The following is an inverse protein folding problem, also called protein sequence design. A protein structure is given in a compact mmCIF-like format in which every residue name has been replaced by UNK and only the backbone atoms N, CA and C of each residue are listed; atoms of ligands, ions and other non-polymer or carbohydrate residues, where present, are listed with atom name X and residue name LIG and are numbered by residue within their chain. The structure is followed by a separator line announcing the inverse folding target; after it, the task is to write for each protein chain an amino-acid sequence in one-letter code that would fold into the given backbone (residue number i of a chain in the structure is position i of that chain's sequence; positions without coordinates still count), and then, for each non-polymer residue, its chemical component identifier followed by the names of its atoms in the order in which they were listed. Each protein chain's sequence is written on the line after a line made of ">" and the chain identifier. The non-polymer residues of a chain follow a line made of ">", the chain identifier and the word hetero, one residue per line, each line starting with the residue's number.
data_IF_325922878888
#
_entry.id   IF_325922878888
#
_cell.length_a   1.000
_cell.length_b   1.000
_cell.length_c   1.000
_cell.angle_alpha   90.00
_cell.angle_beta   90.00
_cell.angle_gamma   90.00
#
_symmetry.space_group_name_H-M   'P 1'
#
loop_
_entity.id
_entity.type
_entity.pdbx_description
1 polymer ?
#
# COMPACT_ATOMS: atom_id res chain seq x y z
N UNK A 1 27.98 44.38 -17.87
CA UNK A 1 27.15 45.20 -17.83
C UNK A 1 26.10 45.13 -18.07
N UNK A 2 25.93 44.20 -19.20
CA UNK A 2 24.00 43.83 -18.79
C UNK A 2 24.02 42.67 -18.10
N UNK A 3 25.11 42.34 -17.59
CA UNK A 3 24.88 41.17 -16.27
C UNK A 3 23.99 41.39 -15.15
N UNK A 4 24.60 43.10 -15.18
CA UNK A 4 23.78 43.35 -13.55
C UNK A 4 22.55 43.80 -13.59
N UNK A 5 22.08 44.33 -14.87
CA UNK A 5 20.75 44.07 -15.46
C UNK A 5 20.05 42.81 -15.42
N UNK A 6 20.66 41.78 -15.86
CA UNK A 6 20.07 40.40 -15.76
C UNK A 6 19.65 40.13 -14.33
N UNK A 7 20.61 39.91 -12.96
CA UNK A 7 20.51 40.20 -11.76
C UNK A 7 19.44 41.25 -11.68
N UNK A 8 19.29 41.91 -11.95
CA UNK A 8 17.90 43.09 -11.43
C UNK A 8 16.98 42.73 -12.24
N UNK A 9 16.60 42.31 -13.23
CA UNK A 9 15.40 41.49 -13.41
C UNK A 9 15.60 40.30 -12.79
N UNK A 10 16.36 39.52 -12.40
CA UNK A 10 15.64 38.24 -11.52
C UNK A 10 15.50 39.00 -10.23
N UNK A 11 15.67 39.34 -10.09
CA UNK A 11 15.24 40.06 -8.78
C UNK A 11 13.83 40.67 -8.85
N UNK A 12 13.23 40.91 -9.73
CA UNK A 12 12.45 41.65 -9.65
C UNK A 12 11.10 40.43 -10.12
N UNK A 13 11.41 39.74 -11.41
CA UNK A 13 10.87 38.23 -11.70
C UNK A 13 10.84 37.31 -10.22
N UNK A 14 11.62 37.05 -9.35
CA UNK A 14 11.26 36.38 -7.95
C UNK A 14 10.36 37.34 -7.00
N UNK A 15 10.00 38.59 -6.81
CA UNK A 15 9.46 39.05 -5.66
C UNK A 15 7.69 39.45 -6.79
N UNK A 16 7.68 39.38 -8.29
CA UNK A 16 6.61 39.48 -8.81
C UNK A 16 5.42 38.25 -8.96
N UNK A 17 6.79 37.36 -9.68
CA UNK A 17 6.00 35.96 -9.92
C UNK A 17 5.55 34.71 -9.07
N UNK A 18 6.96 35.44 -7.92
CA UNK A 18 6.92 34.09 -7.01
C UNK A 18 5.57 33.58 -6.13
N UNK A 19 4.79 34.41 -6.21
CA UNK A 19 3.61 34.14 -5.75
C UNK A 19 2.33 33.33 -6.64
N UNK A 20 2.42 34.37 -7.57
CA UNK A 20 1.55 33.54 -9.06
C UNK A 20 2.34 32.27 -9.29
N UNK A 21 3.64 31.96 -9.64
CA UNK A 21 4.36 30.83 -9.29
C UNK A 21 4.09 29.84 -8.86
N UNK A 22 4.48 30.36 -7.42
CA UNK A 22 4.55 29.24 -6.65
C UNK A 22 2.77 28.82 -6.19
N UNK A 23 1.24 29.53 -6.62
CA UNK A 23 0.48 29.10 -6.43
C UNK A 23 0.15 27.54 -7.50
N UNK A 24 1.27 27.98 -8.47
CA UNK A 24 0.48 26.98 -9.30
C UNK A 24 1.52 25.91 -9.16
N UNK A 25 2.70 25.96 -9.16
CA UNK A 25 3.73 24.97 -8.49
C UNK A 25 3.28 23.89 -7.26
N UNK A 26 3.33 24.90 -5.80
CA UNK A 26 2.40 24.31 -5.13
C UNK A 26 1.01 22.85 -4.95
N UNK A 27 -0.05 22.88 -5.96
CA UNK A 27 -0.51 22.51 -6.59
C UNK A 27 -0.16 20.66 -6.88
N UNK A 28 0.76 20.81 -7.71
CA UNK A 28 1.56 19.30 -7.92
C UNK A 28 2.42 18.92 -6.69
N UNK A 29 3.11 19.81 -6.18
CA UNK A 29 3.65 19.51 -5.07
C UNK A 29 2.82 19.32 -3.58
N UNK A 30 1.76 19.48 -3.26
CA UNK A 30 0.76 18.88 -2.37
C UNK A 30 0.07 17.81 -2.44
N UNK A 31 0.17 17.13 -3.60
CA UNK A 31 -0.39 16.02 -4.36
C UNK A 31 0.82 15.08 -4.23
N UNK A 32 2.15 15.27 -4.27
CA UNK A 32 3.42 14.75 -3.99
C UNK A 32 3.30 14.68 -2.49
N UNK A 33 3.35 15.57 -1.49
CA UNK A 33 3.17 15.64 -0.59
C UNK A 33 2.49 15.03 0.65
N UNK A 34 1.25 14.74 0.10
CA UNK A 34 0.08 14.21 0.43
C UNK A 34 0.63 12.60 0.29
N UNK A 35 0.70 12.18 -0.92
CA UNK A 35 1.27 10.55 -0.79
C UNK A 35 2.29 10.29 -0.28
N UNK A 36 3.49 11.27 0.04
CA UNK A 36 4.32 11.02 0.97
C UNK A 36 4.30 11.06 2.64
N UNK A 37 2.98 11.93 2.92
CA UNK A 37 2.84 11.62 4.30
C UNK A 37 1.79 10.34 4.21
N UNK A 38 1.31 10.31 3.80
CA UNK A 38 0.62 8.89 3.50
C UNK A 38 1.15 7.41 4.09
N UNK A 39 2.88 7.64 3.21
CA UNK A 39 4.11 6.59 2.87
C UNK A 39 4.45 6.90 4.40
N UNK A 40 4.88 8.03 4.89
CA UNK A 40 5.01 8.08 6.45
C UNK A 40 4.25 7.62 7.11
N UNK A 41 3.20 7.62 7.13
CA UNK A 41 2.40 7.25 8.47
C UNK A 41 2.20 5.51 8.28
N UNK A 42 2.38 5.32 9.41
CA UNK A 42 2.47 3.71 9.23
C UNK A 42 0.40 3.00 9.50
N UNK A 43 0.19 2.63 8.31
CA UNK A 43 -1.01 2.01 8.81
C UNK A 43 -1.08 0.95 10.04
N UNK A 44 -2.53 0.84 11.03
CA UNK A 44 -2.54 0.52 11.63
C UNK A 44 -3.31 -1.05 11.23
N UNK A 45 -2.93 -2.10 11.89
CA UNK A 45 -3.71 -2.98 12.04
C UNK A 45 -5.12 -3.27 11.22
N UNK A 46 -6.06 -2.57 12.09
CA UNK A 46 -7.61 -2.57 11.41
C UNK A 46 -7.57 -1.60 10.26
N UNK A 47 -6.45 -0.84 10.00
CA UNK A 47 -6.93 0.30 8.59
C UNK A 47 -6.40 -0.92 7.80
N UNK A 48 -5.80 -1.71 8.21
CA UNK A 48 -5.56 -2.78 6.77
C UNK A 48 -6.63 -3.84 6.29
N UNK A 49 -7.45 -4.02 7.90
CA UNK A 49 -8.18 -4.92 7.56
C UNK A 49 -9.58 -4.89 7.03
N UNK A 50 -10.00 -3.55 7.65
CA UNK A 50 -10.48 -2.21 7.04
C UNK A 50 -10.67 -2.35 5.60
N UNK A 51 -9.46 -2.00 4.63
CA UNK A 51 -9.58 -2.05 3.20
C UNK A 51 -9.44 -3.27 2.79
N UNK A 52 -8.89 -4.45 3.09
CA UNK A 52 -9.42 -5.55 2.76
C UNK A 52 -10.73 -5.75 2.78
N UNK A 53 -10.99 -5.53 3.60
CA UNK A 53 -13.11 -5.94 4.00
C UNK A 53 -13.81 -4.83 2.62
N UNK A 54 -13.29 -4.19 2.68
CA UNK A 54 -14.03 -2.96 2.22
C UNK A 54 -14.17 -3.40 0.67
N UNK A 55 -13.02 -4.53 0.40
CA UNK A 55 -13.01 -4.95 -1.20
C UNK A 55 -13.29 -6.22 -1.25
N UNK A 56 -13.65 -7.03 -0.23
CA UNK A 56 -13.85 -8.23 0.13
C UNK A 56 -14.31 -8.67 -1.10
N UNK A 57 -15.53 -8.49 -1.67
CA UNK A 57 -16.26 -8.76 -3.14
C UNK A 57 -15.74 -8.96 -4.08
N UNK A 58 -15.23 -7.68 -4.49
CA UNK A 58 -14.07 -7.33 -5.39
C UNK A 58 -12.72 -8.47 -5.55
N UNK A 59 -12.51 -8.70 -4.04
CA UNK A 59 -11.39 -9.63 -4.35
C UNK A 59 -11.55 -11.17 -4.23
N UNK A 60 -12.94 -11.42 -4.21
CA UNK A 60 -13.89 -12.47 -4.30
C UNK A 60 -14.22 -13.20 -5.84
N UNK A 61 -14.70 -11.92 -6.70
CA UNK A 61 -15.75 -12.38 -7.61
C UNK A 61 -13.98 -12.20 -8.75
N UNK A 62 -13.36 -11.22 -8.70
CA UNK A 62 -12.30 -10.89 -9.44
C UNK A 62 -11.44 -11.83 -9.65
N UNK A 63 -10.53 -12.57 -8.55
CA UNK A 63 -9.75 -13.52 -7.79
C UNK A 63 -9.74 -15.26 -7.40
N UNK A 64 -11.15 -15.27 -7.34
CA UNK A 64 -11.74 -16.63 -7.03
C UNK A 64 -11.24 -16.41 -5.65
N UNK A 65 -10.78 -15.90 -4.45
CA UNK A 65 -10.76 -15.60 -2.93
C UNK A 65 -11.68 -16.48 -2.47
N UNK A 66 -11.73 -17.47 -1.65
CA UNK A 66 -12.40 -18.54 -0.86
C UNK A 66 -12.43 -18.25 0.50
N UNK A 67 -10.88 -17.67 0.88
CA UNK A 67 -10.42 -17.23 1.92
C UNK A 67 -9.17 -16.38 2.22
N UNK A 68 -9.60 -15.05 3.36
CA UNK A 68 -8.30 -14.40 3.02
C UNK A 68 -7.76 -14.23 4.72
N UNK A 69 -6.95 -14.72 5.00
CA UNK A 69 -5.90 -14.09 6.18
C UNK A 69 -4.60 -13.18 6.15
N UNK A 70 -4.77 -12.13 7.15
CA UNK A 70 -3.45 -11.65 7.51
C UNK A 70 -2.76 -12.50 8.66
N UNK A 71 -1.60 -11.87 8.74
CA UNK A 71 -0.73 -13.02 9.35
C UNK A 71 0.64 -12.16 9.80
N UNK A 72 1.44 -12.77 10.17
CA UNK A 72 2.91 -12.18 10.56
C UNK A 72 2.86 -10.78 11.32
N UNK A 73 3.54 -9.83 11.13
CA UNK A 73 3.92 -8.78 12.15
C UNK A 73 2.82 -8.07 12.36
N UNK A 74 2.03 -7.60 10.86
CA UNK A 74 1.16 -7.13 11.03
C UNK A 74 -0.09 -7.23 12.21
N UNK A 75 -0.58 -8.80 11.61
CA UNK A 75 -1.51 -9.39 12.66
C UNK A 75 -0.95 -9.58 14.04
N UNK A 76 0.10 -9.38 14.13
CA UNK A 76 0.53 -9.20 15.86
C UNK A 76 0.85 -7.77 16.36
N UNK A 77 0.02 -6.43 15.33
CA UNK A 77 0.79 -5.38 15.60
C UNK A 77 2.39 -4.74 15.92
N UNK A 78 2.92 -5.83 15.77
CA UNK A 78 4.79 -5.51 15.79
C UNK A 78 5.11 -4.74 14.23
N UNK A 79 4.49 -3.97 13.02
CA UNK A 79 4.92 -4.16 12.38
C UNK A 79 5.59 -2.62 12.52
N UNK A 80 6.48 -2.21 11.68
CA UNK A 80 7.06 -1.15 11.53
C UNK A 80 7.21 -1.01 10.26
N UNK A 81 7.78 1.23 10.17
CA UNK A 81 7.71 1.25 8.53
C UNK A 81 8.88 0.48 7.61
N UNK A 82 8.04 -0.21 6.71
CA UNK A 82 8.60 -0.84 5.41
C UNK A 82 8.43 -2.30 6.06
N UNK A 83 7.18 -2.23 6.91
CA UNK A 83 7.11 -4.31 6.74
C UNK A 83 6.35 -3.99 5.71
N UNK A 84 6.69 -5.55 5.08
CA UNK A 84 5.53 -6.70 4.38
C UNK A 84 4.41 -7.20 5.17
N UNK A 85 3.37 -7.03 4.43
CA UNK A 85 1.86 -7.37 4.79
C UNK A 85 1.70 -8.82 4.86
N UNK A 86 2.30 -9.82 5.34
CA UNK A 86 1.66 -11.11 5.03
C UNK A 86 0.21 -11.47 5.06
N UNK A 87 -0.25 -12.04 3.59
CA UNK A 87 -1.40 -12.34 3.52
C UNK A 87 -1.09 -13.83 3.13
N UNK A 88 -2.51 -14.65 4.06
CA UNK A 88 -2.35 -16.07 3.54
C UNK A 88 -3.64 -16.37 2.68
N UNK A 89 -3.90 -16.88 1.81
CA UNK A 89 -5.20 -16.68 0.84
C UNK A 89 -4.88 -18.31 0.00
N UNK A 90 -6.62 -18.57 0.49
CA UNK A 90 -7.32 -19.86 -0.40
C UNK A 90 -7.85 -19.46 -1.63
N UNK A 91 -7.06 -19.53 -3.00
CA UNK A 91 -7.77 -19.09 -4.11
C UNK A 91 -7.14 -20.37 -5.51
N UNK A 92 -7.61 -20.09 -6.63
CA UNK A 92 -7.83 -21.17 -7.35
C UNK A 92 -5.85 -21.04 -7.78
N UNK A 93 -5.61 -22.20 -8.00
CA UNK A 93 -3.43 -22.32 -8.46
C UNK A 93 -3.44 -21.80 -9.34
N UNK A 94 -3.77 -20.65 -10.34
CA UNK A 94 -3.28 -20.13 -10.95
C UNK A 94 -2.31 -18.58 -10.71
N UNK A 95 -1.00 -19.12 -11.66
CA UNK A 95 -0.01 -18.41 -11.30
C UNK A 95 -0.26 -16.44 -11.32
N UNK A 96 -0.65 -16.37 -12.61
CA UNK A 96 -1.04 -15.08 -13.04
C UNK A 96 -1.88 -14.50 -12.43
N UNK A 97 -3.04 -14.98 -11.81
CA UNK A 97 -3.69 -14.61 -10.81
C UNK A 97 -3.48 -14.26 -8.97
N UNK A 98 -2.19 -15.01 -8.93
CA UNK A 98 -1.25 -14.67 -7.98
C UNK A 98 -0.45 -13.41 -8.25
N UNK A 99 0.12 -13.44 -9.35
CA UNK A 99 0.53 -11.92 -9.44
C UNK A 99 0.26 -10.74 -9.41
N UNK A 100 -1.19 -10.63 -10.44
CA UNK A 100 -2.22 -9.63 -10.27
C UNK A 100 -2.48 -9.25 -8.88
N UNK A 101 -3.07 -10.08 -8.03
CA UNK A 101 -3.02 -10.47 -6.35
C UNK A 101 -2.62 -9.56 -5.84
N UNK A 102 -1.23 -9.99 -6.08
CA UNK A 102 0.13 -9.46 -4.90
C UNK A 102 -0.41 -7.99 -5.85
N UNK A 103 -0.23 -7.47 -6.91
CA UNK A 103 -0.12 -5.86 -7.54
C UNK A 103 -0.67 -5.12 -6.63
N UNK A 104 -2.63 -5.93 -7.05
CA UNK A 104 -3.99 -5.13 -6.91
C UNK A 104 -3.55 -4.88 -5.47
N UNK A 105 -3.51 -5.66 -4.38
CA UNK A 105 -3.50 -5.40 -3.04
C UNK A 105 -2.03 -4.26 -2.81
N UNK A 106 -0.53 -4.18 -3.03
CA UNK A 106 0.10 -3.48 -3.14
C UNK A 106 -0.36 -1.96 -3.08
N UNK A 107 -1.38 -2.01 -4.38
CA UNK A 107 -1.98 -0.64 -4.65
C UNK A 107 -3.03 -0.42 -3.89
N UNK A 108 -3.70 -1.62 -3.22
CA UNK A 108 -4.89 -1.07 -1.99
C UNK A 108 -4.39 -0.75 -1.42
N UNK A 109 -3.03 -1.24 -0.28
CA UNK A 109 -2.54 -1.36 0.80
C UNK A 109 -1.35 -0.33 1.23
N UNK A 110 -0.90 0.12 0.28
CA UNK A 110 0.38 1.12 -0.17
C UNK A 110 1.38 0.59 0.67
N UNK A 111 1.36 -0.73 0.67
CA UNK A 111 2.73 -1.50 0.96
C UNK A 111 3.31 -2.50 0.88
N UNK A 112 4.45 -3.18 0.50
CA UNK A 112 4.63 -4.56 0.04
C UNK A 112 3.88 -5.67 0.74
N UNK A 113 3.22 -6.19 -0.24
CA UNK A 113 2.25 -7.34 0.15
C UNK A 113 3.40 -8.99 -0.58
N UNK A 114 3.21 -9.76 0.99
CA UNK A 114 4.14 -11.06 0.73
C UNK A 114 2.06 -11.53 0.16
N UNK A 115 2.21 -13.03 -0.60
CA UNK A 115 1.09 -13.34 0.06
C UNK A 115 1.80 -15.33 -0.31
N UNK A 116 0.86 -16.19 0.53
CA UNK A 116 1.16 -17.32 0.16
C UNK A 116 -0.03 -18.15 -0.08
N UNK A 117 -0.23 -18.74 -0.99
CA UNK A 117 -1.64 -19.75 -1.66
C UNK A 117 -1.26 -20.59 -0.64
N UNK A 118 -2.57 -21.49 -0.21
CA UNK A 118 -3.26 -22.46 0.20
C UNK A 118 -2.70 -23.61 -0.08
N UNK A 119 -1.80 -24.31 0.23
CA UNK A 119 -1.34 -26.06 -1.06
C UNK A 119 -1.29 -27.11 -0.02
N UNK A 120 -1.29 -28.25 -0.32
CA UNK A 120 -0.67 -29.14 0.55
C UNK A 120 0.36 -29.38 0.90
N UNK A 121 1.48 -28.75 0.22
CA UNK A 121 2.81 -29.28 0.84
C UNK A 121 3.20 -27.51 1.35
N UNK A 122 2.43 -26.59 2.35
CA UNK A 122 2.81 -25.68 3.07
C UNK A 122 3.78 -26.18 4.26
N UNK A 123 4.80 -25.66 4.79
CA UNK A 123 5.73 -25.37 5.85
C UNK A 123 4.31 -25.72 7.10
N UNK A 124 4.71 -26.99 8.03
CA UNK A 124 4.13 -26.94 9.17
C UNK A 124 4.17 -26.08 10.14
N UNK A 125 5.39 -25.60 9.98
CA UNK A 125 5.51 -24.61 10.71
C UNK A 125 4.73 -22.83 10.77
N UNK A 126 4.82 -22.86 9.20
CA UNK A 126 4.11 -21.42 8.74
C UNK A 126 3.08 -21.99 9.04
N UNK A 127 2.23 -22.75 8.95
CA UNK A 127 0.46 -22.92 8.59
C UNK A 127 0.44 -23.00 10.61
N UNK A 128 1.37 -23.27 11.55
CA UNK A 128 1.17 -23.03 12.89
C UNK A 128 1.03 -21.56 12.89
N UNK A 129 1.62 -20.86 12.16
CA UNK A 129 1.52 -19.14 12.82
C UNK A 129 1.12 -18.37 11.80
N UNK A 130 0.15 -18.83 11.27
CA UNK A 130 -1.14 -18.03 10.18
C UNK A 130 -2.38 -18.94 11.38
N UNK A 131 -2.29 -19.66 11.67
CA UNK A 131 -3.13 -20.61 12.76
C UNK A 131 -3.39 -19.74 13.82
N UNK A 132 -2.28 -19.71 14.57
CA UNK A 132 -1.91 -18.59 15.90
C UNK A 132 -2.23 -17.43 15.56
N UNK A 133 -1.65 -16.69 14.77
CA UNK A 133 -1.59 -15.30 14.79
C UNK A 133 -2.91 -14.79 13.63
N UNK A 134 -2.95 -15.93 12.61
CA UNK A 134 -3.85 -15.26 11.45
C UNK A 134 -5.28 -14.21 12.32
N UNK A 135 -5.45 -14.01 11.41
CA UNK A 135 -6.65 -13.19 11.14
C UNK A 135 -7.62 -13.11 10.00
N UNK A 136 -8.71 -13.53 10.45
CA UNK A 136 -9.35 -14.05 9.14
C UNK A 136 -10.40 -12.53 9.02
N UNK A 137 -10.32 -11.89 7.17
CA UNK A 137 -10.63 -10.83 6.71
C UNK A 137 -11.55 -11.48 5.91
N UNK A 138 -11.52 -12.30 5.07
CA UNK A 138 -12.27 -12.78 4.64
C UNK A 138 -12.54 -14.48 5.02
N UNK A 139 -13.79 -14.67 5.39
CA UNK A 139 -14.38 -16.15 5.79
C UNK A 139 -14.73 -16.73 4.55
N UNK A 140 -14.55 -18.17 4.61
CA UNK A 140 -14.92 -19.37 3.64
C UNK A 140 -16.45 -19.25 3.75
N UNK A 141 -17.11 -18.80 2.70
CA UNK A 141 -18.80 -19.07 3.09
C UNK A 141 -19.43 -20.79 2.67
#
# INVERSE_FOLDING_TARGET
>A
MWFRHGLKAQKLLAQGNTLGISAIALRPVRAKALKNIRILRMKTREEYIALITSHAEELQNTFGITSLRLFGSVARNQHHDGSDVDIYVEMPPKFFLIVRLKAYLEELLDSPVDIIRKHQHLNPFLLKEIERDGIEVIAER
#
